data_IF_541145842633
#
_entry.id   IF_541145842633
#
_cell.length_a   1.000
_cell.length_b   1.000
_cell.length_c   1.000
_cell.angle_alpha   90.00
_cell.angle_beta   90.00
_cell.angle_gamma   90.00
#
_symmetry.space_group_name_H-M   'P 1'
#
loop_
_entity.id
_entity.type
_entity.pdbx_description
1 polymer ?
#
# COMPACT_ATOMS: atom_id res chain seq x y z
N UNK A 1 -31.37 7.86 -8.56
CA UNK A 1 -31.38 6.69 -8.96
C UNK A 1 -30.25 6.13 -8.10
N UNK A 2 -30.61 4.97 -7.06
CA UNK A 2 -29.64 4.50 -6.41
C UNK A 2 -28.45 3.18 -6.98
N UNK A 3 -27.21 3.60 -6.82
CA UNK A 3 -26.50 2.52 -7.12
C UNK A 3 -25.87 1.98 -5.97
N UNK A 4 -26.46 0.68 -5.82
CA UNK A 4 -26.21 -0.15 -4.71
C UNK A 4 -24.60 -0.72 -4.63
N UNK A 5 -24.07 0.01 -3.39
CA UNK A 5 -22.70 -0.48 -2.94
C UNK A 5 -22.25 -1.93 -2.81
N UNK A 6 -21.44 -2.66 -3.22
CA UNK A 6 -21.23 -3.83 -2.92
C UNK A 6 -20.98 -4.34 -1.29
N UNK A 7 -21.08 -5.24 -0.97
CA UNK A 7 -21.34 -5.65 0.58
C UNK A 7 -19.85 -5.86 1.04
N UNK A 8 -18.95 -5.28 2.19
CA UNK A 8 -17.65 -5.66 2.33
C UNK A 8 -17.42 -6.44 3.36
N UNK A 9 -16.64 -7.42 3.03
CA UNK A 9 -16.46 -8.67 4.12
C UNK A 9 -15.08 -8.75 4.39
N UNK A 10 -14.61 -8.96 5.91
CA UNK A 10 -13.55 -9.12 6.24
C UNK A 10 -12.97 -10.50 6.11
N UNK A 11 -11.92 -10.19 5.68
CA UNK A 11 -10.88 -11.65 5.02
C UNK A 11 -10.29 -11.90 6.67
N UNK A 12 -10.30 -13.07 7.18
CA UNK A 12 -10.53 -13.79 8.26
C UNK A 12 -8.82 -14.07 8.28
N UNK A 13 -8.20 -12.87 9.10
CA UNK A 13 -6.73 -12.67 9.18
C UNK A 13 -6.38 -13.30 10.86
N UNK A 14 -5.23 -13.69 10.87
CA UNK A 14 -4.86 -14.18 12.15
C UNK A 14 -3.55 -13.54 12.44
N UNK A 15 -3.93 -12.77 13.82
CA UNK A 15 -3.09 -11.97 14.49
C UNK A 15 -1.57 -13.14 14.75
N UNK A 16 -0.33 -12.90 14.39
CA UNK A 16 1.07 -13.24 14.56
C UNK A 16 1.57 -12.42 15.53
N UNK A 17 2.08 -12.98 16.75
CA UNK A 17 3.07 -12.53 17.70
C UNK A 17 4.38 -12.06 17.00
N UNK A 18 5.00 -11.05 16.76
CA UNK A 18 6.04 -10.24 16.52
C UNK A 18 6.52 -9.38 17.33
N UNK A 19 7.60 -9.40 17.43
CA UNK A 19 8.91 -9.33 19.26
C UNK A 19 9.68 -8.09 18.27
N UNK A 20 8.72 -7.32 17.14
CA UNK A 20 9.48 -6.56 16.49
C UNK A 20 9.03 -5.15 17.05
N UNK A 21 9.63 -4.19 18.04
CA UNK A 21 9.03 -2.74 18.39
C UNK A 21 8.22 -1.80 17.10
N UNK A 22 6.73 -1.73 17.47
CA UNK A 22 6.18 -0.68 16.95
C UNK A 22 6.16 -1.61 15.18
N UNK A 23 5.46 -3.02 15.21
CA UNK A 23 5.19 -3.83 13.87
C UNK A 23 3.92 -4.93 14.70
N UNK A 24 2.96 -4.92 13.86
CA UNK A 24 1.85 -5.79 13.60
C UNK A 24 2.40 -7.22 12.86
N UNK A 25 1.67 -7.93 12.77
CA UNK A 25 2.06 -9.36 11.68
C UNK A 25 0.72 -9.94 11.59
N UNK A 26 -0.14 -9.87 10.83
CA UNK A 26 -1.72 -10.32 10.58
C UNK A 26 -0.91 -11.58 9.14
N UNK A 27 -1.38 -12.86 9.52
CA UNK A 27 -1.84 -13.67 8.27
C UNK A 27 -2.86 -14.39 7.63
N UNK A 28 -2.96 -14.84 6.09
CA UNK A 28 -3.69 -15.15 6.17
C UNK A 28 -4.08 -16.60 5.10
N UNK A 29 -4.64 -17.64 5.10
CA UNK A 29 -4.14 -18.87 4.86
C UNK A 29 -3.15 -19.37 5.07
N UNK A 30 -3.22 -20.85 5.03
CA UNK A 30 -2.15 -21.85 5.68
C UNK A 30 -0.75 -21.56 5.01
N UNK A 31 0.04 -21.87 5.62
CA UNK A 31 1.57 -21.81 5.26
C UNK A 31 1.64 -22.64 3.63
N UNK A 32 2.60 -21.66 2.76
CA UNK A 32 2.55 -22.06 1.34
C UNK A 32 4.08 -21.93 0.85
N UNK A 33 4.39 -23.28 0.11
CA UNK A 33 5.50 -23.44 -0.35
C UNK A 33 6.14 -22.89 -1.32
N UNK A 34 5.11 -21.78 -1.80
CA UNK A 34 4.98 -20.94 -3.45
C UNK A 34 6.36 -19.88 -2.72
N UNK A 35 6.54 -19.26 -3.56
CA UNK A 35 7.48 -18.22 -3.37
C UNK A 35 6.95 -17.07 -3.05
N UNK A 36 7.37 -16.16 -2.12
CA UNK A 36 6.73 -15.30 -1.28
C UNK A 36 7.18 -13.64 -2.56
N UNK A 37 6.42 -12.81 -2.45
CA UNK A 37 6.82 -11.87 -2.72
C UNK A 37 6.72 -10.30 -1.98
N UNK A 38 7.20 -9.59 -1.68
CA UNK A 38 6.62 -8.61 -0.65
C UNK A 38 7.23 -7.02 -1.29
N UNK A 39 5.76 -6.61 -1.03
CA UNK A 39 5.74 -5.09 -1.41
C UNK A 39 5.69 -4.00 0.06
N UNK A 40 6.20 -3.00 -0.04
CA UNK A 40 5.78 -2.31 0.91
C UNK A 40 5.27 -0.84 0.49
N UNK A 41 4.27 -0.07 1.21
CA UNK A 41 3.12 0.83 1.04
C UNK A 41 4.26 1.76 1.28
N UNK A 42 4.28 2.78 0.77
CA UNK A 42 4.59 4.16 1.29
C UNK A 42 3.91 5.32 0.92
N UNK A 43 2.97 5.92 1.31
CA UNK A 43 2.35 7.36 0.88
C UNK A 43 1.68 8.09 2.18
N UNK A 44 1.86 9.78 1.98
CA UNK A 44 0.82 10.44 2.99
C UNK A 44 -0.58 9.53 3.44
N UNK A 45 -0.98 10.32 4.40
CA UNK A 45 -2.30 10.24 5.42
C UNK A 45 -3.47 10.77 3.65
N UNK A 46 -4.59 9.35 3.54
CA UNK A 46 -5.57 9.78 2.75
C UNK A 46 -5.15 9.80 1.22
N UNK A 47 -3.75 9.23 0.92
CA UNK A 47 -3.33 8.76 -0.73
C UNK A 47 -3.79 7.29 -1.08
N UNK A 48 -4.39 6.56 -0.23
CA UNK A 48 -5.38 5.29 -0.56
C UNK A 48 -4.81 3.91 -0.89
N UNK A 49 -3.59 3.87 0.64
CA UNK A 49 -2.81 2.61 0.27
C UNK A 49 -3.74 1.96 0.87
N UNK A 50 -4.52 1.64 2.06
CA UNK A 50 -5.86 1.15 2.31
C UNK A 50 -6.39 0.69 1.52
N UNK A 51 -7.18 1.45 0.45
CA UNK A 51 -7.76 1.14 -0.93
C UNK A 51 -7.29 0.55 -1.86
N UNK A 52 -6.10 0.49 -1.67
CA UNK A 52 -4.99 -0.28 -2.63
C UNK A 52 -5.35 -1.49 -2.25
N UNK A 53 -4.59 -1.82 -1.04
CA UNK A 53 -5.02 -3.19 -0.51
C UNK A 53 -6.29 -3.58 -0.46
N UNK A 54 -6.91 -3.13 -0.40
CA UNK A 54 -8.23 -3.68 -0.19
C UNK A 54 -8.89 -4.52 -1.61
N UNK A 55 -8.36 -3.58 -2.65
CA UNK A 55 -8.17 -3.49 -3.97
C UNK A 55 -7.75 -5.16 -4.60
N UNK A 56 -5.89 -5.28 -4.11
CA UNK A 56 -5.39 -6.41 -4.54
C UNK A 56 -5.83 -7.75 -3.88
N UNK A 57 -6.62 -7.87 -2.78
CA UNK A 57 -6.76 -8.33 -2.01
C UNK A 57 -8.45 -9.37 -2.81
N UNK A 58 -9.23 -8.43 -2.93
CA UNK A 58 -9.85 -8.83 -3.58
C UNK A 58 -10.24 -9.26 -4.85
N UNK A 59 -9.09 -8.78 -6.07
CA UNK A 59 -8.53 -9.14 -6.54
C UNK A 59 -8.32 -10.56 -6.65
N UNK A 60 -6.91 -10.78 -5.76
CA UNK A 60 -5.76 -12.09 -5.50
C UNK A 60 -6.98 -12.88 -5.05
N UNK A 61 -8.15 -12.56 -4.18
CA UNK A 61 -9.14 -14.38 -4.12
C UNK A 61 -10.07 -14.57 -5.09
N UNK A 62 -9.72 -13.54 -6.14
CA UNK A 62 -10.92 -14.13 -7.49
C UNK A 62 -12.36 -12.86 -7.65
N UNK A 63 -12.41 -12.13 -6.63
CA UNK A 63 -13.50 -11.01 -6.80
C UNK A 63 -13.36 -10.72 -8.15
N UNK A 64 -14.58 -10.56 -8.75
CA UNK A 64 -14.38 -10.01 -10.19
C UNK A 64 -15.47 -8.60 -9.68
N UNK A 65 -15.04 -7.75 -10.79
CA UNK A 65 -15.65 -6.38 -10.87
C UNK A 65 -17.60 -6.40 -10.45
N UNK A 66 -18.10 -7.40 -11.64
CA UNK A 66 -19.47 -7.68 -11.55
C UNK A 66 -20.49 -8.77 -9.97
N UNK A 67 -19.22 -8.81 -9.07
CA UNK A 67 -19.74 -9.51 -7.77
C UNK A 67 -20.09 -8.51 -6.55
N UNK A 68 -20.82 -8.90 -6.20
CA UNK A 68 -21.69 -8.06 -5.28
C UNK A 68 -21.40 -7.72 -4.07
N UNK A 69 -20.22 -8.15 -4.34
CA UNK A 69 -19.13 -8.46 -2.90
C UNK A 69 -17.71 -7.48 -2.79
N UNK A 70 -16.77 -7.41 -2.11
CA UNK A 70 -15.51 -6.65 -1.61
C UNK A 70 -15.40 -7.56 -0.68
N UNK A 71 -13.67 -7.81 -0.68
CA UNK A 71 -12.44 -7.93 0.38
C UNK A 71 -11.64 -7.12 1.34
N UNK A 72 -11.70 -6.93 2.46
CA UNK A 72 -11.02 -5.72 2.98
C UNK A 72 -10.62 -6.67 4.02
N UNK A 73 -8.73 -5.91 4.58
CA UNK A 73 -7.93 -6.72 5.30
C UNK A 73 -8.53 -6.22 6.88
N UNK A 74 -8.84 -4.61 6.49
CA UNK A 74 -8.84 -3.83 8.07
C UNK A 74 -10.18 -3.87 8.45
N UNK A 75 -10.70 -3.37 9.69
CA UNK A 75 -11.74 -2.67 10.35
C UNK A 75 -12.29 -1.38 9.90
N UNK A 76 -12.38 -1.47 8.85
CA UNK A 76 -13.03 0.22 8.54
C UNK A 76 -14.33 0.28 8.99
N UNK A 77 -14.44 0.51 10.76
CA UNK A 77 -15.45 0.86 11.51
C UNK A 77 -15.83 2.24 10.35
N UNK A 78 -16.94 2.51 9.99
CA UNK A 78 -17.74 3.54 9.80
C UNK A 78 -18.00 4.11 10.80
N UNK A 79 -18.06 3.72 12.16
CA UNK A 79 -18.51 4.63 13.12
C UNK A 79 -17.10 5.47 14.03
N UNK A 80 -16.11 5.35 13.40
CA UNK A 80 -14.72 6.06 14.49
C UNK A 80 -14.20 7.12 13.51
N UNK A 81 -14.07 7.89 13.81
CA UNK A 81 -13.75 9.28 12.99
C UNK A 81 -12.04 9.15 12.13
N UNK A 82 -12.39 9.53 10.75
CA UNK A 82 -11.18 9.10 10.18
C UNK A 82 -9.56 9.35 10.42
N UNK A 83 -9.54 10.62 11.91
CA UNK A 83 -8.71 10.94 12.15
C UNK A 83 -8.44 9.90 13.71
N UNK A 84 -9.20 8.94 13.79
CA UNK A 84 -8.14 7.94 15.16
C UNK A 84 -7.72 6.61 14.44
N UNK A 85 -8.30 6.55 13.08
CA UNK A 85 -8.39 5.55 12.69
C UNK A 85 -6.50 4.75 11.78
N UNK A 86 -5.85 6.21 12.07
CA UNK A 86 -4.64 6.32 11.59
C UNK A 86 -3.38 5.21 12.31
N UNK A 87 -2.94 4.44 11.46
CA UNK A 87 -1.88 3.19 11.69
C UNK A 87 -0.94 3.69 12.37
N UNK A 88 -0.40 3.57 13.92
CA UNK A 88 0.61 4.07 14.13
C UNK A 88 2.04 3.56 14.35
N UNK A 89 1.84 2.45 13.98
CA UNK A 89 2.44 0.70 13.25
C UNK A 89 2.55 0.37 12.24
N UNK A 90 4.00 -0.20 11.76
CA UNK A 90 3.92 -0.78 10.42
C UNK A 90 2.96 -1.99 10.53
N UNK A 91 2.06 -2.40 9.45
CA UNK A 91 1.45 -3.25 9.64
C UNK A 91 1.85 -4.56 8.18
N UNK A 92 2.12 -5.49 9.07
CA UNK A 92 2.67 -6.46 8.13
C UNK A 92 1.25 -7.66 7.43
N UNK A 93 0.76 -7.79 6.35
CA UNK A 93 0.02 -8.65 6.46
C UNK A 93 0.32 -9.70 4.86
N UNK A 94 1.04 -10.84 5.53
CA UNK A 94 1.30 -12.36 4.79
C UNK A 94 0.20 -13.07 4.47
N UNK A 95 -0.12 -12.97 3.40
CA UNK A 95 -1.07 -13.70 2.24
C UNK A 95 -0.71 -15.17 1.90
N UNK A 96 -0.81 -16.16 2.43
CA UNK A 96 -0.06 -17.32 2.21
C UNK A 96 -0.84 -17.62 0.71
N UNK A 97 0.16 -18.08 -0.52
CA UNK A 97 -1.20 -18.32 -1.58
C UNK A 97 -1.85 -20.21 -1.33
N UNK A 98 -3.39 -19.56 -1.53
CA UNK A 98 -3.84 -21.07 -1.93
C UNK A 98 -4.39 -21.11 -3.10
N UNK A 99 -5.07 -22.27 -3.27
CA UNK A 99 -5.95 -22.75 -4.58
C UNK A 99 -6.60 -21.91 -4.96
N UNK A 100 -6.90 -21.48 -6.29
CA UNK A 100 -8.02 -20.74 -6.55
C UNK A 100 -7.76 -19.21 -7.08
N UNK A 101 -6.59 -18.63 -6.08
CA UNK A 101 -5.63 -16.95 -6.39
C UNK A 101 -5.57 -16.80 -7.63
N UNK A 102 -5.53 -15.65 -7.61
CA UNK A 102 -5.41 -15.07 -9.38
C UNK A 102 -4.06 -15.03 -9.29
N UNK A 103 -2.97 -15.20 -8.68
CA UNK A 103 -1.76 -14.86 -8.40
C UNK A 103 -0.97 -16.30 -7.70
N UNK A 104 -0.04 -16.57 -8.29
CA UNK A 104 0.36 -17.79 -7.97
C UNK A 104 1.73 -17.86 -7.08
N UNK A 105 2.37 -17.17 -5.78
CA UNK A 105 2.90 -16.68 -5.06
C UNK A 105 2.13 -16.09 -3.81
N UNK A 106 2.68 -16.51 -2.38
CA UNK A 106 2.36 -15.43 -1.71
C UNK A 106 2.88 -14.00 -1.57
N UNK A 107 1.97 -13.20 -1.04
CA UNK A 107 2.40 -11.47 -1.03
C UNK A 107 2.34 -11.74 0.68
N UNK A 108 3.31 -10.99 0.60
CA UNK A 108 3.59 -10.23 1.93
C UNK A 108 3.18 -8.36 1.35
N UNK A 109 2.44 -7.72 2.36
CA UNK A 109 2.52 -6.50 2.29
C UNK A 109 2.92 -5.62 3.52
N UNK A 110 3.94 -4.94 3.34
CA UNK A 110 3.88 -3.92 4.31
C UNK A 110 3.57 -2.48 4.54
N UNK A 111 2.43 -2.35 4.84
CA UNK A 111 0.88 -1.22 5.25
C UNK A 111 2.10 -0.20 6.28
N UNK A 112 2.29 0.97 5.83
CA UNK A 112 3.26 1.92 6.42
C UNK A 112 1.86 2.77 6.63
N UNK A 113 2.12 3.53 8.37
CA UNK A 113 1.68 4.75 8.59
C UNK A 113 1.53 5.97 7.58
N UNK A 114 0.53 6.54 7.53
CA UNK A 114 0.68 8.15 6.71
C UNK A 114 1.74 9.23 7.23
N UNK A 115 2.37 9.52 6.31
CA UNK A 115 3.97 10.24 6.94
C UNK A 115 2.95 11.68 6.19
N UNK A 116 3.52 13.06 6.78
CA UNK A 116 3.41 14.41 6.35
C UNK A 116 2.41 14.68 7.27
N UNK A 117 1.52 14.71 8.64
CA UNK A 117 0.82 14.81 8.61
C UNK A 117 0.99 15.88 9.60
N UNK A 118 -0.10 16.33 10.56
CA UNK A 118 0.59 17.70 11.20
C UNK A 118 1.28 17.66 12.65
N UNK A 119 1.63 16.30 12.54
CA UNK A 119 1.94 15.36 13.44
C UNK A 119 3.65 15.34 14.11
N UNK A 120 4.08 15.76 12.86
CA UNK A 120 5.55 16.53 12.74
C UNK A 120 6.68 15.26 12.24
N UNK A 121 7.89 15.87 12.18
CA UNK A 121 9.02 15.20 11.66
C UNK A 121 9.24 14.22 12.63
N UNK A 122 8.73 13.96 14.28
CA UNK A 122 9.39 12.57 14.70
C UNK A 122 8.29 11.59 14.47
N UNK A 123 7.01 11.36 14.37
CA UNK A 123 6.46 10.68 13.87
C UNK A 123 6.89 10.03 12.54
N UNK A 124 7.58 10.80 11.60
CA UNK A 124 8.14 10.28 10.32
C UNK A 124 9.39 9.22 10.97
N UNK A 125 10.24 9.84 12.01
CA UNK A 125 11.36 9.49 12.49
C UNK A 125 10.83 7.41 12.60
N UNK A 126 9.97 7.98 13.64
CA UNK A 126 9.31 6.41 14.41
C UNK A 126 9.36 5.76 12.98
N UNK A 127 8.46 6.32 11.78
CA UNK A 127 8.17 5.22 10.92
C UNK A 127 9.37 4.16 10.31
N UNK A 128 10.39 5.36 10.38
CA UNK A 128 11.71 5.32 9.78
C UNK A 128 12.17 3.64 10.56
N UNK A 129 12.24 4.24 11.82
CA UNK A 129 12.79 2.90 12.96
C UNK A 129 12.19 2.22 13.24
N UNK A 130 10.39 2.13 12.86
CA UNK A 130 10.01 0.87 13.00
C UNK A 130 10.36 -0.24 11.19
N UNK A 131 10.50 0.47 10.54
CA UNK A 131 10.67 0.31 9.51
C UNK A 131 11.90 -0.66 9.28
N UNK A 132 13.53 -0.17 10.01
CA UNK A 132 14.69 -0.57 10.39
C UNK A 132 14.56 -1.78 11.08
N UNK A 133 13.83 -1.92 12.26
CA UNK A 133 13.66 -3.09 12.94
C UNK A 133 12.93 -3.87 12.67
N UNK A 134 11.99 -3.91 11.47
CA UNK A 134 11.29 -4.74 10.47
C UNK A 134 12.07 -5.62 9.98
N UNK A 135 13.42 -4.53 9.06
CA UNK A 135 14.33 -5.63 8.47
C UNK A 135 15.29 -5.87 8.91
N UNK A 136 15.39 -5.40 10.32
CA UNK A 136 16.79 -5.87 11.00
C UNK A 136 16.25 -7.30 11.87
N UNK A 137 14.91 -7.48 12.12
CA UNK A 137 14.91 -8.62 12.94
C UNK A 137 14.81 -9.99 12.03
N UNK A 138 15.02 -11.08 12.79
CA UNK A 138 15.28 -12.53 11.93
C UNK A 138 13.49 -13.00 11.83
N UNK A 139 12.50 -12.37 12.77
CA UNK A 139 11.52 -12.58 12.72
C UNK A 139 10.73 -12.00 11.20
N UNK A 140 11.12 -10.51 10.97
CA UNK A 140 10.94 -9.66 10.11
C UNK A 140 10.72 -10.04 8.96
N UNK A 141 11.14 -8.71 7.77
CA UNK A 141 11.07 -9.18 6.57
C UNK A 141 12.52 -9.24 5.79
N UNK A 142 12.49 -10.13 4.90
CA UNK A 142 14.40 -10.43 4.35
C UNK A 142 14.47 -10.01 3.22
N UNK A 143 13.62 -9.77 2.32
CA UNK A 143 13.38 -9.56 1.18
C UNK A 143 12.54 -8.52 0.53
N UNK A 144 12.32 -7.86 -0.15
CA UNK A 144 11.75 -6.26 -0.50
C UNK A 144 11.58 -6.83 -2.28
N UNK A 145 10.63 -6.63 -2.93
CA UNK A 145 10.40 -6.97 -4.51
C UNK A 145 10.06 -6.05 -4.70
N UNK A 146 9.26 -4.80 -4.08
CA UNK A 146 8.90 -3.72 -4.45
C UNK A 146 8.86 -2.76 -3.06
N UNK A 147 9.03 -1.30 -3.69
CA UNK A 147 8.88 -0.14 -2.56
C UNK A 147 7.85 1.21 -3.86
N UNK A 148 6.42 1.05 -3.24
CA UNK A 148 5.57 1.47 -3.72
C UNK A 148 5.06 2.96 -3.17
N UNK A 149 5.33 3.60 -3.70
CA UNK A 149 4.90 5.54 -3.35
C UNK A 149 3.48 5.46 -3.88
N UNK A 150 2.17 5.58 -2.88
CA UNK A 150 0.95 5.69 -3.11
C UNK A 150 0.55 7.62 -3.25
N UNK A 151 0.48 7.94 -4.56
CA UNK A 151 0.07 9.27 -4.39
C UNK A 151 -1.10 9.59 -5.12
N UNK A 152 -1.88 10.47 -4.65
CA UNK A 152 -3.51 10.64 -5.33
C UNK A 152 -3.30 11.85 -6.87
N UNK A 153 -3.69 11.43 -7.74
CA UNK A 153 -3.37 11.89 -9.38
C UNK A 153 -3.48 13.45 -9.37
N UNK A 154 -3.92 14.25 -8.42
CA UNK A 154 -4.51 15.50 -8.30
C UNK A 154 -3.19 15.99 -7.58
N UNK A 155 -2.56 15.37 -6.87
CA UNK A 155 -1.58 16.06 -6.06
C UNK A 155 -0.19 16.64 -7.21
N UNK A 156 -0.53 18.12 -7.41
CA UNK A 156 0.44 19.00 -7.85
C UNK A 156 1.76 19.30 -7.17
N UNK A 157 1.95 18.27 -6.06
CA UNK A 157 3.29 19.02 -5.49
C UNK A 157 3.90 17.37 -4.66
N UNK A 158 5.21 17.24 -4.88
CA UNK A 158 5.99 16.34 -3.98
C UNK A 158 6.44 17.59 -2.50
N UNK A 159 6.23 17.53 -1.87
CA UNK A 159 6.55 18.30 -0.75
C UNK A 159 7.85 17.58 -0.10
N UNK A 160 8.83 18.71 0.36
CA UNK A 160 9.75 18.91 0.95
C UNK A 160 9.50 17.80 2.39
N UNK A 161 8.74 17.46 3.22
CA UNK A 161 8.55 16.68 3.82
C UNK A 161 8.16 15.13 3.26
N UNK A 162 7.82 15.29 2.03
CA UNK A 162 7.39 13.76 1.41
C UNK A 162 8.68 13.26 1.15
N UNK A 163 9.46 13.98 0.06
CA UNK A 163 10.60 14.28 0.16
C UNK A 163 11.28 13.21 1.14
N UNK A 164 11.84 13.90 2.18
CA UNK A 164 12.53 13.82 3.93
C UNK A 164 12.03 12.43 4.21
N UNK A 165 10.62 12.17 4.31
CA UNK A 165 10.68 10.36 4.51
C UNK A 165 11.22 9.08 2.86
N UNK A 166 10.72 9.82 2.11
CA UNK A 166 10.76 8.50 1.14
C UNK A 166 12.28 8.66 1.06
N UNK A 167 13.31 9.62 1.18
CA UNK A 167 14.76 9.66 1.19
C UNK A 167 15.30 8.76 2.61
N UNK A 168 14.01 8.99 3.65
CA UNK A 168 14.74 8.28 5.01
C UNK A 168 14.46 6.78 4.87
N UNK A 169 13.34 6.18 4.09
CA UNK A 169 13.06 4.94 4.03
C UNK A 169 13.96 4.16 2.76
N UNK A 170 14.68 5.21 1.89
CA UNK A 170 15.59 4.58 1.19
C UNK A 170 17.05 4.14 1.94
N UNK A 171 16.69 5.13 2.93
CA UNK A 171 18.24 5.04 3.57
C UNK A 171 18.16 3.90 4.45
N UNK A 172 16.88 2.87 4.29
CA UNK A 172 16.92 1.61 5.44
C UNK A 172 17.49 0.45 4.14
N UNK A 173 17.12 0.81 3.21
CA UNK A 173 17.64 -0.01 2.47
C UNK A 173 19.01 0.16 1.58
N UNK A 174 19.67 -0.93 0.90
CA UNK A 174 20.47 -0.58 0.11
C UNK A 174 20.27 -0.41 -1.47
N UNK A 175 21.38 0.40 -1.80
CA UNK A 175 21.36 1.71 -3.35
C UNK A 175 20.58 0.77 -4.41
N UNK A 176 20.39 -0.64 -4.39
CA UNK A 176 19.70 -1.45 -5.54
C UNK A 176 18.02 -1.38 -5.50
N UNK A 177 17.80 -0.42 -3.94
CA UNK A 177 16.42 -0.50 -3.96
C UNK A 177 15.38 0.42 -5.15
N UNK A 178 16.54 1.35 -5.23
CA UNK A 178 16.05 2.32 -6.58
C UNK A 178 15.50 1.67 -7.47
N UNK A 179 15.78 0.80 -8.08
CA UNK A 179 15.30 -0.04 -9.27
C UNK A 179 13.71 -1.05 -8.83
N UNK A 180 13.71 -1.00 -7.85
CA UNK A 180 12.17 -1.27 -7.33
C UNK A 180 11.37 -0.26 -6.79
N UNK A 181 11.73 0.62 -6.58
CA UNK A 181 10.62 1.45 -6.89
C UNK A 181 9.41 1.93 -8.02
N UNK A 182 8.18 1.82 -7.34
CA UNK A 182 6.93 1.84 -8.47
C UNK A 182 5.87 3.11 -8.10
N UNK A 183 5.69 4.09 -8.70
CA UNK A 183 4.72 4.93 -8.04
C UNK A 183 2.95 4.54 -8.46
N UNK A 184 2.43 4.18 -7.48
CA UNK A 184 0.89 4.23 -7.56
C UNK A 184 0.02 5.14 -7.49
N UNK A 185 -0.71 5.75 -8.48
CA UNK A 185 -1.47 6.74 -8.53
C UNK A 185 -2.66 6.37 -8.18
N UNK A 186 -3.42 7.39 -7.00
CA UNK A 186 -4.61 6.69 -6.90
C UNK A 186 -5.44 7.68 -7.74
N UNK A 187 -6.94 7.74 -7.62
CA UNK A 187 -8.03 8.78 -8.10
C UNK A 187 -7.38 9.38 -9.27
N UNK A 188 -7.13 8.36 -10.14
CA UNK A 188 -6.71 8.46 -11.33
C UNK A 188 -7.70 8.33 -12.24
N UNK A 189 -8.57 9.28 -13.41
CA UNK A 189 -9.32 9.67 -14.06
C UNK A 189 -8.70 9.84 -15.69
N UNK A 190 -8.10 9.00 -15.89
CA UNK A 190 -7.54 8.63 -17.71
C UNK A 190 -6.64 9.97 -17.74
N UNK A 191 -6.63 11.27 -16.87
CA UNK A 191 -5.87 12.15 -17.80
C UNK A 191 -4.11 11.92 -17.19
N UNK A 192 -3.58 12.61 -17.86
CA UNK A 192 -1.66 12.17 -17.20
C UNK A 192 -1.80 12.99 -15.60
N UNK A 193 -1.02 12.13 -14.85
CA UNK A 193 -1.18 12.69 -13.57
C UNK A 193 -0.57 13.93 -13.01
N UNK A 194 -0.84 15.18 -12.79
CA UNK A 194 0.65 16.01 -11.98
C UNK A 194 1.19 15.61 -11.11
N UNK A 195 0.75 14.27 -10.58
CA UNK A 195 1.92 14.14 -9.66
C UNK A 195 2.80 13.37 -9.52
N UNK A 196 3.34 12.77 -11.25
CA UNK A 196 4.22 11.78 -11.88
C UNK A 196 5.25 13.28 -12.45
N UNK A 197 4.94 14.45 -12.87
CA UNK A 197 5.78 15.77 -12.62
C UNK A 197 6.23 16.60 -11.72
N UNK A 198 5.42 16.27 -10.38
CA UNK A 198 5.83 16.47 -9.50
C UNK A 198 7.11 15.69 -8.42
N UNK A 199 6.48 14.26 -8.77
CA UNK A 199 7.95 13.34 -8.64
C UNK A 199 9.05 13.61 -9.24
N UNK A 200 9.25 13.54 -10.44
CA UNK A 200 10.06 13.89 -11.60
C UNK A 200 10.85 15.03 -11.16
N UNK A 201 9.93 15.76 -10.79
CA UNK A 201 10.97 17.27 -10.50
C UNK A 201 11.63 17.38 -8.81
N UNK A 202 11.28 16.07 -8.09
CA UNK A 202 11.89 16.70 -6.54
C UNK A 202 13.11 15.67 -6.84
N UNK A 203 13.74 15.14 -7.70
CA UNK A 203 14.89 14.19 -8.38
C UNK A 203 15.01 12.87 -7.06
N UNK A 204 14.01 12.48 -6.48
CA UNK A 204 13.78 11.51 -5.59
C UNK A 204 14.23 10.22 -6.83
N UNK A 205 15.04 9.32 -6.48
CA UNK A 205 15.82 8.10 -7.39
C UNK A 205 14.63 7.00 -7.71
N UNK A 206 14.14 6.73 -8.65
CA UNK A 206 12.97 5.98 -9.12
C UNK A 206 13.56 5.61 -10.96
N UNK A 207 13.29 4.62 -10.89
CA UNK A 207 13.00 3.92 -12.63
C UNK A 207 12.41 4.83 -13.26
N UNK A 208 12.65 5.06 -14.67
CA UNK A 208 11.75 6.07 -15.65
C UNK A 208 11.31 5.17 -16.70
N UNK A 209 10.37 5.96 -17.16
CA UNK A 209 9.67 5.26 -18.51
C UNK A 209 10.34 6.20 -19.92
N UNK A 210 10.21 5.31 -20.58
CA UNK A 210 10.43 6.20 -22.06
C UNK A 210 10.75 7.29 -21.74
N UNK A 211 9.29 8.06 -21.53
CA UNK A 211 8.78 9.04 -21.48
C UNK A 211 9.81 10.38 -20.19
N UNK A 212 10.20 9.65 -19.92
CA UNK A 212 11.38 10.52 -18.39
C UNK A 212 10.60 10.50 -17.40
N UNK A 213 9.27 9.70 -17.45
CA UNK A 213 8.51 9.99 -15.76
C UNK A 213 8.81 8.50 -15.44
N UNK A 214 8.38 9.00 -13.74
CA UNK A 214 8.33 7.83 -12.92
C UNK A 214 7.63 6.17 -13.43
N UNK A 215 8.55 5.03 -13.29
CA UNK A 215 7.28 4.30 -13.85
C UNK A 215 6.04 3.77 -12.43
N UNK A 216 4.98 3.94 -13.44
CA UNK A 216 3.89 4.28 -12.60
C UNK A 216 2.66 3.18 -13.11
N UNK A 217 1.64 2.57 -12.18
CA UNK A 217 0.49 2.47 -12.33
C UNK A 217 -0.81 3.09 -11.67
N UNK A 218 -1.74 3.55 -12.87
CA UNK A 218 -2.93 4.29 -12.65
C UNK A 218 -3.95 3.19 -12.14
N UNK A 219 -4.71 3.40 -11.05
CA UNK A 219 -5.44 3.26 -10.12
C UNK A 219 -6.53 4.46 -9.74
N UNK A 220 -7.64 3.41 -10.56
CA UNK A 220 -9.04 4.48 -10.62
C UNK A 220 -9.87 4.01 -9.33
N UNK A 221 -9.94 4.59 -8.20
CA UNK A 221 -10.53 4.26 -6.65
C UNK A 221 -11.96 4.49 -6.97
N UNK A 222 -12.45 5.03 -7.86
CA UNK A 222 -13.94 5.25 -7.74
C UNK A 222 -14.72 4.36 -8.27
N UNK A 223 -14.05 3.59 -9.00
CA UNK A 223 -14.94 2.65 -9.52
C UNK A 223 -15.12 1.27 -8.70
N UNK A 224 -14.01 0.59 -7.54
CA UNK A 224 -14.17 -0.13 -6.93
C UNK A 224 -15.66 -0.84 -5.74
N UNK A 225 -16.17 0.39 -5.48
CA UNK A 225 -17.46 0.17 -4.54
C UNK A 225 -19.04 0.71 -5.38
N UNK A 226 -18.33 0.81 -7.32
CA UNK A 226 -19.40 0.87 -7.40
C UNK A 226 -20.06 -0.03 -8.20
N UNK A 227 -21.41 -0.54 -8.22
CA UNK A 227 -21.91 -1.38 -9.21
C UNK A 227 -22.20 -0.84 -10.55
N UNK A 228 -21.45 -1.17 -11.58
CA UNK A 228 -22.23 -0.70 -12.75
C UNK A 228 -23.37 -1.73 -13.10
N UNK A 229 -24.90 -0.74 -13.27
CA UNK A 229 -26.22 -1.63 -13.89
C UNK A 229 -25.32 -1.67 -15.54
N UNK A 230 -25.31 -3.00 -15.51
CA UNK A 230 -25.03 -3.49 -17.00
C UNK A 230 -26.49 -3.07 -17.11
N UNK A 231 -26.72 -2.54 -18.50
CA UNK A 231 -28.22 -2.62 -19.32
C UNK A 231 -28.17 -3.56 -20.53
#
# INVERSE_FOLDING_TARGET
MNSESPSVYKLPLTEKEINIDGCRRYEFGKESLRRNRTIILLGATGSGKSTMINAMISYIVGVEWKDGFRFTLTDEDQSRSGAENQTSEVTVYKIHHQEGFKINYSLTIVDTPGFGNTRGIERDRMIVEQLRNLFSSELGVSEVDAVCFVAPASSARFTPTQKYVFDSVLSVFGKDVAENIRVLVTFSHGQRPPVLEAINASGVPCPKTKDGLPVHFKFNNSSLFLRDKCV
#
